data_IF_824660096711
#
_entry.id   IF_824660096711
#
_cell.length_a   1.000
_cell.length_b   1.000
_cell.length_c   1.000
_cell.angle_alpha   90.00
_cell.angle_beta   90.00
_cell.angle_gamma   90.00
#
_symmetry.space_group_name_H-M   'P 1'
#
loop_
_entity.id
_entity.type
_entity.pdbx_description
1 polymer ?
#
# COMPACT_ATOMS: atom_id res chain seq x y z
N UNK A 1 -22.72 -8.50 7.41
CA UNK A 1 -21.81 -8.44 8.25
C UNK A 1 -20.46 -6.87 8.11
N UNK A 2 -20.79 -6.14 9.00
CA UNK A 2 -19.68 -5.13 8.69
C UNK A 2 -18.40 -5.73 8.76
N UNK A 3 -17.26 -5.78 8.42
CA UNK A 3 -15.61 -5.94 8.84
C UNK A 3 -15.64 -5.07 9.66
N UNK A 4 -14.96 -5.47 10.96
CA UNK A 4 -14.24 -4.31 11.90
C UNK A 4 -12.86 -3.83 11.71
N UNK A 5 -12.82 -2.67 10.75
CA UNK A 5 -12.06 -2.17 10.12
C UNK A 5 -11.22 -1.25 11.43
N UNK A 6 -11.53 -0.89 12.69
CA UNK A 6 -11.19 -0.35 13.84
C UNK A 6 -9.53 -0.60 13.91
N UNK A 7 -9.25 -1.91 14.02
CA UNK A 7 -8.02 -2.56 14.58
C UNK A 7 -7.09 -1.66 13.09
N UNK A 8 -6.86 -1.47 11.98
CA UNK A 8 -6.36 -1.04 11.17
C UNK A 8 -5.71 0.21 11.04
N UNK A 9 -7.01 1.45 11.71
CA UNK A 9 -7.16 3.19 11.64
C UNK A 9 -6.37 3.29 12.91
N UNK A 10 -5.93 4.75 13.40
CA UNK A 10 -5.16 5.25 12.17
C UNK A 10 -3.95 4.50 11.18
N UNK A 11 -4.57 4.31 9.64
CA UNK A 11 -3.05 3.89 8.73
C UNK A 11 -1.88 4.89 8.81
N UNK A 12 -0.46 4.33 8.76
CA UNK A 12 0.39 5.22 8.42
C UNK A 12 0.19 5.93 7.25
N UNK A 13 0.61 7.10 6.03
CA UNK A 13 0.78 7.82 5.50
C UNK A 13 1.18 6.35 3.98
N UNK A 14 2.27 6.03 4.77
CA UNK A 14 2.92 4.85 3.55
C UNK A 14 1.62 3.86 3.33
N UNK A 15 1.06 3.38 4.44
CA UNK A 15 0.25 2.06 4.11
C UNK A 15 -1.03 2.48 3.34
N UNK A 16 -1.62 3.69 3.92
CA UNK A 16 -2.86 4.08 3.24
C UNK A 16 -2.27 4.40 1.64
N UNK A 17 -0.78 5.12 1.21
CA UNK A 17 -0.72 5.31 -0.02
C UNK A 17 -0.80 4.23 -0.90
N UNK A 18 -0.06 2.97 0.32
CA UNK A 18 0.15 1.86 -0.56
C UNK A 18 -1.07 0.83 -1.09
N UNK A 19 -1.97 1.09 0.31
CA UNK A 19 -3.63 0.63 -0.31
C UNK A 19 -4.40 1.06 -1.26
N UNK A 20 -4.02 2.15 -1.16
CA UNK A 20 -4.73 2.90 -2.55
C UNK A 20 -4.29 2.53 -3.86
N UNK A 21 -2.63 2.79 -3.74
CA UNK A 21 -2.17 2.34 -5.06
C UNK A 21 -3.02 1.05 -5.27
N UNK A 22 -2.77 -0.08 -4.89
CA UNK A 22 -3.29 -1.30 -5.10
C UNK A 22 -4.69 -1.90 -5.16
N UNK A 23 -5.38 -0.68 -5.34
CA UNK A 23 -6.84 -0.63 -4.64
C UNK A 23 -7.56 -0.74 -6.27
N UNK A 24 -6.89 -0.06 -7.17
CA UNK A 24 -7.27 -0.63 -8.72
C UNK A 24 -7.03 -1.73 -9.48
N UNK A 25 -5.78 -2.03 -9.13
CA UNK A 25 -5.00 -3.42 -9.75
C UNK A 25 -3.75 -3.39 -9.55
N UNK A 26 -3.17 -5.14 -9.52
CA UNK A 26 -2.34 -5.75 -9.49
C UNK A 26 -0.69 -4.52 -9.70
N UNK A 27 0.23 -3.97 -9.00
CA UNK A 27 0.96 -3.51 -8.90
C UNK A 27 2.37 -4.26 -8.54
N UNK A 28 3.54 -4.19 -9.45
CA UNK A 28 5.16 -4.33 -8.97
C UNK A 28 5.24 -2.93 -8.11
N UNK A 29 6.25 -3.48 -7.09
CA UNK A 29 6.50 -2.49 -6.80
C UNK A 29 7.38 -0.98 -7.17
N UNK A 30 7.50 -0.95 -8.50
CA UNK A 30 7.80 0.12 -8.63
C UNK A 30 6.88 0.92 -9.48
N UNK A 31 5.65 -0.26 -9.93
CA UNK A 31 4.45 0.76 -10.36
C UNK A 31 3.61 1.02 -8.38
N UNK A 32 3.69 0.69 -7.97
CA UNK A 32 2.99 1.24 -6.53
C UNK A 32 4.19 2.07 -6.33
N UNK A 33 5.53 2.73 -6.22
CA UNK A 33 5.83 4.05 -5.98
C UNK A 33 5.64 5.11 -7.13
N UNK A 34 5.61 4.75 -8.15
CA UNK A 34 5.05 5.88 -9.39
C UNK A 34 3.38 5.77 -9.04
N UNK A 35 2.40 5.45 -8.67
CA UNK A 35 1.64 5.37 -8.64
C UNK A 35 0.96 6.31 -7.09
N UNK A 36 1.89 5.84 -6.43
CA UNK A 36 1.81 6.90 -5.19
C UNK A 36 2.15 8.57 -5.42
N UNK A 37 3.11 8.42 -6.44
CA UNK A 37 3.60 9.80 -6.65
C UNK A 37 2.60 10.11 -7.47
N UNK A 38 2.15 9.54 -8.69
CA UNK A 38 0.72 10.05 -9.58
C UNK A 38 -0.56 10.55 -8.39
N UNK A 39 -1.41 9.45 -7.54
CA UNK A 39 -2.24 9.88 -6.44
C UNK A 39 -1.81 10.93 -5.94
N UNK A 40 -0.36 11.02 -5.51
CA UNK A 40 -0.31 12.10 -4.52
C UNK A 40 0.06 13.76 -5.06
N UNK A 41 -0.62 13.68 -6.33
CA UNK A 41 0.13 14.83 -7.05
C UNK A 41 1.92 15.34 -6.82
N UNK A 42 2.71 14.31 -6.99
CA UNK A 42 4.06 14.75 -6.29
C UNK A 42 4.15 14.78 -5.50
N UNK A 43 3.46 15.11 -3.96
CA UNK A 43 3.56 15.43 -2.48
C UNK A 43 3.70 14.29 -1.49
N UNK A 44 3.90 13.24 -1.98
CA UNK A 44 4.52 11.98 -1.42
C UNK A 44 5.07 11.13 -1.92
N UNK A 45 6.04 10.80 -1.27
CA UNK A 45 7.36 9.69 -1.99
C UNK A 45 7.92 8.50 -1.08
N UNK A 46 7.78 7.40 -1.72
CA UNK A 46 8.68 6.37 -0.86
C UNK A 46 9.43 5.91 -1.29
N UNK A 47 10.75 5.42 -0.71
CA UNK A 47 11.84 4.41 -1.59
C UNK A 47 11.55 3.27 -1.15
N UNK A 48 12.56 2.45 -1.82
CA UNK A 48 12.08 1.21 -2.21
C UNK A 48 12.35 0.62 -0.92
N UNK A 49 13.37 1.31 0.15
CA UNK A 49 13.11 0.76 1.48
C UNK A 49 12.42 0.63 2.62
N UNK A 50 11.69 1.75 2.42
CA UNK A 50 10.25 2.03 3.26
C UNK A 50 9.28 1.22 2.47
N UNK A 51 8.96 1.15 0.91
CA UNK A 51 7.92 0.33 0.30
C UNK A 51 8.11 -1.08 0.72
N UNK A 52 9.25 -2.05 0.61
CA UNK A 52 9.36 -3.17 0.78
C UNK A 52 9.17 -3.65 2.50
N UNK A 53 9.63 -2.06 3.14
CA UNK A 53 9.07 -2.78 4.62
C UNK A 53 7.31 -2.69 5.09
N UNK A 54 7.39 -1.58 4.44
CA UNK A 54 5.73 -1.37 4.49
C UNK A 54 4.75 -3.02 4.06
N UNK A 55 4.93 -3.24 2.44
CA UNK A 55 4.51 -4.44 1.95
C UNK A 55 4.43 -5.55 2.57
N UNK A 56 5.61 -5.77 3.37
CA UNK A 56 5.57 -6.96 4.12
C UNK A 56 4.55 -7.10 5.66
N UNK A 57 4.70 -5.87 6.11
CA UNK A 57 3.63 -5.33 7.55
C UNK A 57 2.51 -5.76 6.65
N UNK A 58 1.85 -4.90 5.72
CA UNK A 58 0.67 -5.08 4.84
C UNK A 58 -0.03 -6.49 4.66
N UNK A 59 1.27 -7.26 4.68
CA UNK A 59 0.91 -9.07 3.96
C UNK A 59 0.48 -9.60 5.54
N UNK A 60 1.35 -9.25 6.12
CA UNK A 60 1.78 -9.92 8.06
C UNK A 60 0.20 -9.31 9.00
N UNK A 61 0.08 -8.46 8.03
CA UNK A 61 -1.58 -8.09 8.48
C UNK A 61 -2.81 -8.45 7.74
N UNK A 62 -2.19 -8.97 6.22
CA UNK A 62 -3.68 -10.02 5.75
C UNK A 62 -4.63 -9.00 4.94
N UNK A 63 -3.85 -7.80 4.77
CA UNK A 63 -4.45 -6.36 3.91
C UNK A 63 -3.78 -6.36 2.15
N UNK A 64 -2.86 -7.00 2.30
CA UNK A 64 -2.30 -7.17 0.68
C UNK A 64 -1.68 -8.88 0.92
N UNK A 65 -1.87 -9.83 -0.74
CA UNK A 65 -1.07 -10.50 -0.81
C UNK A 65 -0.56 -10.36 -1.98
N UNK A 66 0.38 -11.39 -2.39
CA UNK A 66 1.35 -11.52 -3.80
C UNK A 66 0.12 -11.62 -4.76
N UNK A 67 0.26 -11.71 -5.97
CA UNK A 67 -0.64 -12.15 -7.38
C UNK A 67 0.36 -13.01 -7.96
N UNK A 68 -0.70 -14.33 -7.93
CA UNK A 68 -0.82 -15.49 -8.36
C UNK A 68 -0.18 -14.86 -9.90
N UNK A 69 1.21 -15.78 -10.39
CA UNK A 69 1.34 -15.54 -12.00
C UNK A 69 0.84 -16.12 -12.84
#
# INVERSE_FOLDING_TARGET
>A
MKQDISQFVPLSPAAFHILLALAGDELHGYGIMQEIVQQSAGKYRLGPGTLYDNLQRLMEKGLIEEAAR
#
